data_IF_903319838400
#
_entry.id   IF_903319838400
#
_cell.length_a   1.000
_cell.length_b   1.000
_cell.length_c   1.000
_cell.angle_alpha   90.00
_cell.angle_beta   90.00
_cell.angle_gamma   90.00
#
_symmetry.space_group_name_H-M   'P 1'
#
loop_
_entity.id
_entity.type
_entity.pdbx_description
1 polymer ?
#
# COMPACT_ATOMS: atom_id res chain seq x y z
N UNK A 1 -2.79 12.51 -5.67
CA UNK A 1 -3.93 11.54 -5.87
C UNK A 1 -4.56 12.05 -4.57
N UNK A 2 -4.66 12.35 -3.26
CA UNK A 2 -5.11 13.10 -2.52
C UNK A 2 -6.56 13.99 -2.80
N UNK A 3 -5.89 15.19 -3.74
CA UNK A 3 -6.14 16.15 -3.95
C UNK A 3 -7.50 15.80 -5.36
N UNK A 4 -7.13 15.07 -6.04
CA UNK A 4 -8.29 14.53 -6.94
C UNK A 4 -9.29 13.53 -6.33
N UNK A 5 -8.88 13.13 -5.65
CA UNK A 5 -10.40 12.60 -4.99
C UNK A 5 -10.83 13.41 -4.12
N UNK A 6 -10.22 14.30 -3.69
CA UNK A 6 -11.19 15.59 -2.90
C UNK A 6 -11.86 16.32 -3.50
N UNK A 7 -11.18 16.71 -4.97
CA UNK A 7 -12.23 17.49 -5.99
C UNK A 7 -13.31 17.13 -6.72
N UNK A 8 -13.22 15.06 -6.77
CA UNK A 8 -14.32 14.27 -7.55
C UNK A 8 -15.09 14.35 -6.46
N UNK A 9 -15.00 13.85 -4.97
CA UNK A 9 -15.75 13.81 -4.04
C UNK A 9 -16.53 15.26 -4.26
N UNK A 10 -15.98 16.38 -4.28
CA UNK A 10 -17.27 17.61 -4.31
C UNK A 10 -17.49 17.39 -5.58
N UNK A 11 -17.22 17.57 -6.64
CA UNK A 11 -18.15 17.03 -8.07
C UNK A 11 -19.59 16.12 -7.87
N UNK A 12 -19.19 15.14 -7.27
CA UNK A 12 -20.43 14.53 -6.79
C UNK A 12 -21.55 14.47 -5.53
N UNK A 13 -21.01 15.47 -5.17
CA UNK A 13 -21.67 16.26 -3.82
C UNK A 13 -22.67 17.16 -4.48
N UNK A 14 -21.69 17.83 -5.30
CA UNK A 14 -22.67 19.02 -6.07
C UNK A 14 -23.26 18.28 -7.18
N UNK A 15 -23.59 17.23 -8.34
CA UNK A 15 -24.27 16.15 -8.64
C UNK A 15 -25.17 15.59 -8.19
N UNK A 16 -25.05 15.43 -7.19
CA UNK A 16 -26.44 14.18 -6.40
C UNK A 16 -27.89 14.28 -6.19
N UNK A 17 -27.63 15.63 -6.00
CA UNK A 17 -29.25 16.10 -6.40
C UNK A 17 -29.98 15.58 -7.94
N UNK A 18 -29.23 15.80 -8.78
CA UNK A 18 -29.44 15.68 -10.28
C UNK A 18 -29.59 14.23 -10.40
N UNK A 19 -28.61 13.31 -9.98
CA UNK A 19 -28.62 11.82 -10.05
C UNK A 19 -29.72 11.07 -9.08
N UNK A 20 -30.37 11.53 -8.69
CA UNK A 20 -30.79 11.20 -7.42
C UNK A 20 -30.40 10.62 -6.33
N UNK A 21 -28.86 10.99 -6.06
CA UNK A 21 -28.30 10.19 -4.73
C UNK A 21 -28.74 11.17 -3.67
N UNK A 22 -29.54 10.91 -3.11
CA UNK A 22 -30.06 11.47 -1.87
C UNK A 22 -29.71 10.81 -0.19
N UNK A 23 -29.32 11.81 0.35
CA UNK A 23 -28.79 11.43 1.77
C UNK A 23 -29.64 10.22 2.52
N UNK A 24 -29.51 9.86 3.48
CA UNK A 24 -30.24 9.06 4.27
C UNK A 24 -31.10 10.04 4.97
N UNK A 25 -32.55 10.13 5.18
CA UNK A 25 -33.50 11.08 5.70
C UNK A 25 -33.88 10.59 7.52
N UNK A 26 -33.89 11.37 8.42
CA UNK A 26 -33.65 11.07 9.88
C UNK A 26 -35.07 10.51 10.31
N UNK A 27 -34.95 9.50 10.69
CA UNK A 27 -36.26 8.62 10.86
C UNK A 27 -36.17 8.88 12.43
N UNK A 28 -37.26 8.90 13.27
CA UNK A 28 -37.67 8.32 14.79
C UNK A 28 -38.29 6.98 14.63
N UNK A 29 -38.00 6.72 15.97
CA UNK A 29 -38.15 4.73 15.89
C UNK A 29 -39.55 4.15 15.53
N UNK A 30 -40.34 5.08 15.19
CA UNK A 30 -42.25 4.72 14.74
C UNK A 30 -42.15 5.23 13.22
N UNK A 31 -41.17 5.91 12.18
CA UNK A 31 -41.38 6.15 11.58
C UNK A 31 -40.70 4.95 10.28
N UNK A 32 -41.34 4.61 9.27
CA UNK A 32 -41.14 4.31 8.31
C UNK A 32 -40.08 5.05 7.13
N UNK A 33 -38.62 4.74 7.50
CA UNK A 33 -37.78 4.84 6.24
C UNK A 33 -37.92 4.84 4.85
N UNK A 34 -38.25 3.62 4.39
CA UNK A 34 -38.65 4.33 2.74
C UNK A 34 -39.68 5.10 2.59
N UNK A 35 -40.91 4.92 3.21
CA UNK A 35 -41.86 6.15 3.02
C UNK A 35 -41.48 7.38 2.82
N UNK A 36 -40.30 8.18 3.90
CA UNK A 36 -39.13 9.17 4.00
C UNK A 36 -38.65 9.17 2.77
N UNK A 37 -37.99 8.37 1.97
CA UNK A 37 -37.12 8.43 1.10
C UNK A 37 -38.00 8.58 -0.37
N UNK A 38 -39.36 7.87 -0.46
CA UNK A 38 -39.98 7.71 -1.40
C UNK A 38 -40.91 9.35 -1.53
N UNK A 39 -40.98 9.91 -0.37
CA UNK A 39 -41.14 11.47 -0.38
C UNK A 39 -40.17 11.95 -0.78
N UNK A 40 -38.87 11.82 -0.05
CA UNK A 40 -37.80 13.10 -0.63
C UNK A 40 -37.55 13.02 -1.94
N UNK A 41 -37.86 11.32 -2.67
CA UNK A 41 -37.55 11.49 -4.02
C UNK A 41 -38.50 12.15 -5.33
N UNK A 42 -39.74 12.36 -4.46
CA UNK A 42 -41.11 12.90 -5.32
C UNK A 42 -40.82 13.95 -5.23
N UNK A 43 -40.25 14.86 -3.57
CA UNK A 43 -40.19 16.37 -3.57
C UNK A 43 -38.64 16.61 -4.51
N UNK A 44 -37.96 16.11 -4.81
CA UNK A 44 -37.01 16.47 -5.51
C UNK A 44 -36.69 15.82 -7.32
N UNK A 45 -38.39 15.27 -7.80
CA UNK A 45 -38.33 14.32 -8.95
C UNK A 45 -37.80 15.76 -10.17
N UNK A 46 -38.60 16.97 -9.65
CA UNK A 46 -38.36 17.74 -10.93
C UNK A 46 -36.73 18.21 -11.39
N UNK A 47 -35.57 18.06 -10.41
CA UNK A 47 -34.05 18.03 -10.57
C UNK A 47 -33.63 17.00 -11.35
N UNK A 48 -34.20 15.87 -11.62
CA UNK A 48 -33.61 14.75 -11.87
C UNK A 48 -33.69 14.87 -13.51
N UNK A 49 -32.58 15.41 -13.78
CA UNK A 49 -32.06 16.31 -15.32
C UNK A 49 -32.43 14.87 -16.52
N UNK A 50 -32.10 14.00 -16.03
CA UNK A 50 -32.28 12.66 -16.71
C UNK A 50 -33.77 12.39 -17.19
N UNK A 51 -34.72 12.25 -16.03
CA UNK A 51 -35.91 11.97 -16.36
C UNK A 51 -36.33 12.60 -17.26
N UNK A 52 -36.37 14.28 -16.87
CA UNK A 52 -36.38 15.89 -17.62
C UNK A 52 -36.24 15.63 -19.38
N UNK A 53 -35.30 15.93 -19.51
CA UNK A 53 -34.46 15.29 -20.81
C UNK A 53 -35.49 14.19 -21.64
N UNK A 54 -35.07 12.96 -21.34
CA UNK A 54 -36.06 11.69 -21.39
C UNK A 54 -37.37 12.23 -21.99
N UNK A 55 -38.62 13.23 -21.21
CA UNK A 55 -39.64 13.61 -21.61
C UNK A 55 -39.97 14.51 -22.48
N UNK A 56 -39.24 15.45 -22.55
CA UNK A 56 -39.17 16.73 -22.76
C UNK A 56 -38.19 16.87 -23.93
N UNK A 57 -37.42 15.89 -24.08
CA UNK A 57 -36.02 16.92 -25.57
C UNK A 57 -36.24 15.79 -26.34
N UNK A 58 -35.32 16.50 -27.61
CA UNK A 58 -35.08 15.46 -28.80
C UNK A 58 -33.91 14.23 -28.26
N UNK A 59 -34.14 13.24 -29.22
CA UNK A 59 -33.20 12.19 -29.54
C UNK A 59 -31.45 12.18 -29.18
N UNK A 60 -31.55 13.39 -29.79
CA UNK A 60 -29.98 13.89 -29.58
C UNK A 60 -29.70 14.30 -28.02
N UNK A 61 -30.58 14.55 -27.39
CA UNK A 61 -30.45 15.38 -26.28
C UNK A 61 -30.22 14.24 -25.05
N UNK A 62 -31.57 13.40 -25.31
CA UNK A 62 -31.29 12.41 -24.46
C UNK A 62 -29.84 11.01 -24.69
N UNK A 63 -29.33 10.98 -25.75
CA UNK A 63 -28.31 10.36 -26.35
C UNK A 63 -26.71 11.23 -25.42
N UNK A 64 -27.02 12.52 -25.81
CA UNK A 64 -25.84 13.30 -24.56
C UNK A 64 -26.39 13.16 -22.87
N UNK A 65 -27.59 13.03 -22.43
CA UNK A 65 -28.03 13.59 -21.25
C UNK A 65 -27.18 12.15 -20.56
N UNK A 66 -27.38 10.77 -21.63
CA UNK A 66 -26.93 9.60 -20.51
C UNK A 66 -25.59 9.87 -20.79
N UNK A 67 -25.01 9.83 -21.71
CA UNK A 67 -23.29 10.25 -21.49
C UNK A 67 -22.93 10.90 -20.30
N UNK A 68 -23.47 11.81 -20.63
CA UNK A 68 -22.70 13.19 -19.23
C UNK A 68 -23.38 12.27 -18.12
N UNK A 69 -24.47 11.88 -17.58
CA UNK A 69 -24.66 11.35 -16.26
C UNK A 69 -23.94 9.98 -16.40
N UNK A 70 -23.26 9.26 -17.06
CA UNK A 70 -22.22 8.29 -17.25
C UNK A 70 -20.63 8.97 -16.27
N UNK A 71 -20.57 9.69 -17.34
CA UNK A 71 -19.22 11.04 -16.72
C UNK A 71 -19.48 11.42 -15.69
N UNK A 72 -20.32 12.11 -15.12
CA UNK A 72 -20.61 12.31 -13.92
C UNK A 72 -20.33 11.39 -12.76
N UNK A 73 -20.96 10.04 -12.99
CA UNK A 73 -21.21 9.32 -11.92
C UNK A 73 -19.49 8.45 -11.86
N UNK A 74 -18.85 8.02 -12.71
CA UNK A 74 -18.03 7.56 -12.67
C UNK A 74 -16.37 7.85 -13.06
N UNK A 75 -16.10 7.89 -11.16
CA UNK A 75 -15.09 8.64 -10.55
C UNK A 75 -14.28 7.95 -10.21
N UNK A 76 -12.60 8.43 -10.25
CA UNK A 76 -11.41 7.81 -9.76
C UNK A 76 -11.79 7.02 -8.04
N UNK A 77 -12.58 8.45 -7.57
CA UNK A 77 -12.55 8.02 -6.12
C UNK A 77 -13.83 6.89 -5.69
N UNK A 78 -14.13 6.38 -7.23
CA UNK A 78 -15.57 5.31 -6.50
C UNK A 78 -15.09 3.58 -6.39
N UNK A 79 -13.81 3.92 -6.25
CA UNK A 79 -13.27 2.53 -5.76
C UNK A 79 -12.00 2.21 -6.90
N UNK A 80 -11.33 3.39 -7.31
CA UNK A 80 -10.25 2.82 -7.86
C UNK A 80 -8.88 3.86 -7.57
N UNK A 81 -7.63 3.27 -7.30
CA UNK A 81 -6.35 3.58 -6.80
C UNK A 81 -5.53 3.40 -8.13
N UNK A 82 -4.95 5.12 -8.32
CA UNK A 82 -3.97 4.98 -9.56
C UNK A 82 -2.22 4.26 -8.42
N UNK A 83 -2.13 4.94 -6.94
CA UNK A 83 -1.18 4.40 -6.62
C UNK A 83 -0.61 2.91 -6.15
N UNK A 84 -1.95 2.18 -6.36
CA UNK A 84 -1.74 0.45 -6.58
C UNK A 84 -1.15 0.07 -7.83
N UNK A 85 -1.98 1.05 -9.09
CA UNK A 85 -1.21 0.47 -10.13
C UNK A 85 0.27 0.84 -10.74
N UNK A 86 0.33 2.07 -9.85
CA UNK A 86 2.35 2.77 -10.43
C UNK A 86 2.57 1.52 -9.48
N UNK A 87 2.44 1.06 -8.06
CA UNK A 87 3.00 0.28 -7.13
C UNK A 87 3.36 -0.94 -7.84
N UNK A 88 2.53 -1.33 -8.44
CA UNK A 88 2.57 -2.73 -9.43
C UNK A 88 3.70 -2.93 -10.78
N UNK A 89 3.27 -1.11 -11.34
CA UNK A 89 4.42 -1.15 -12.28
C UNK A 89 6.02 -0.64 -11.66
N UNK A 90 5.85 -0.05 -11.07
CA UNK A 90 7.71 -0.67 -10.63
C UNK A 90 8.06 -2.08 -9.76
N UNK A 91 6.95 -3.08 -9.32
CA UNK A 91 7.40 -3.69 -8.79
C UNK A 91 7.73 -4.75 -10.31
N UNK A 92 7.38 -4.60 -11.16
CA UNK A 92 7.34 -5.33 -12.57
C UNK A 92 8.78 -4.79 -13.21
N UNK A 93 9.51 -3.52 -13.08
CA UNK A 93 10.80 -3.25 -13.12
C UNK A 93 11.78 -3.81 -12.45
N UNK A 94 11.65 -4.09 -11.12
CA UNK A 94 12.21 -4.59 -10.26
C UNK A 94 12.23 -6.23 -10.32
N UNK A 95 11.36 -7.22 -10.75
CA UNK A 95 11.14 -7.93 -11.47
C UNK A 95 12.25 -8.84 -12.53
N UNK A 96 12.39 -7.67 -13.25
CA UNK A 96 13.05 -8.09 -14.39
C UNK A 96 15.00 -8.32 -14.32
N UNK A 97 14.98 -8.07 -12.93
CA UNK A 97 16.67 -8.31 -12.74
C UNK A 97 16.95 -9.37 -11.12
N UNK A 98 17.49 -10.49 -11.67
CA UNK A 98 17.76 -11.13 -10.15
C UNK A 98 18.85 -10.58 -9.39
N UNK A 99 19.37 -9.37 -9.51
CA UNK A 99 20.12 -8.53 -8.84
C UNK A 99 19.02 -8.20 -6.72
N UNK A 100 18.60 -7.98 -7.30
CA UNK A 100 17.65 -7.57 -6.50
C UNK A 100 17.06 -8.89 -5.35
N UNK A 101 16.75 -10.02 -6.18
CA UNK A 101 16.77 -11.21 -5.11
C UNK A 101 18.00 -11.69 -4.54
N UNK A 102 18.84 -11.31 -5.36
CA UNK A 102 20.18 -12.86 -4.48
C UNK A 102 21.45 -12.06 -6.07
N UNK A 103 22.17 -11.31 -5.37
CA UNK A 103 23.26 -10.96 -7.01
C UNK A 103 24.18 -11.70 -6.95
N UNK A 104 24.23 -13.38 -6.51
CA UNK A 104 24.83 -14.13 -6.31
C UNK A 104 24.33 -15.55 -7.10
N UNK A 105 22.83 -15.09 -7.56
CA UNK A 105 22.06 -15.94 -8.20
C UNK A 105 22.19 -17.20 -7.73
N UNK A 106 22.39 -17.68 -6.13
CA UNK A 106 21.93 -18.80 -5.58
C UNK A 106 21.55 -19.19 -4.48
N UNK A 107 20.62 -20.18 -4.56
CA UNK A 107 19.27 -20.49 -3.33
C UNK A 107 20.14 -20.45 -1.95
N UNK A 108 19.43 -19.72 -1.16
CA UNK A 108 19.97 -20.00 0.49
C UNK A 108 20.81 -21.22 0.88
N UNK A 109 21.54 -21.21 1.68
CA UNK A 109 22.61 -22.22 1.79
C UNK A 109 21.49 -23.29 2.87
N UNK A 110 20.95 -22.56 3.83
CA UNK A 110 20.00 -23.55 4.53
C UNK A 110 18.91 -24.11 3.88
N UNK A 111 18.34 -23.65 2.92
CA UNK A 111 17.31 -24.01 1.99
C UNK A 111 15.94 -23.24 2.07
N UNK A 112 15.97 -22.21 3.17
CA UNK A 112 14.82 -21.22 3.91
C UNK A 112 15.12 -19.98 3.07
N UNK A 113 16.09 -19.64 3.84
CA UNK A 113 16.43 -18.06 3.70
C UNK A 113 18.11 -17.42 3.77
N UNK A 114 18.09 -16.04 3.10
CA UNK A 114 20.17 -16.29 3.21
C UNK A 114 19.55 -15.46 5.24
N UNK A 115 20.84 -15.45 5.77
CA UNK A 115 20.93 -14.89 6.80
C UNK A 115 22.28 -14.27 7.51
N UNK A 116 23.42 -14.67 7.13
CA UNK A 116 24.49 -13.66 7.05
C UNK A 116 24.83 -13.31 5.79
N UNK A 117 24.11 -13.81 4.85
CA UNK A 117 24.41 -13.04 3.36
C UNK A 117 24.22 -11.73 2.85
N UNK A 118 25.34 -10.86 2.15
CA UNK A 118 24.63 -9.55 2.18
C UNK A 118 24.38 -9.86 0.25
N UNK A 119 23.57 -10.51 0.14
CA UNK A 119 22.74 -10.44 -1.39
C UNK A 119 21.65 -9.93 -1.51
N UNK A 120 20.85 -9.79 -0.68
CA UNK A 120 19.43 -9.25 -0.85
C UNK A 120 19.50 -7.44 -1.07
N UNK A 121 18.75 -6.80 -1.35
CA UNK A 121 18.61 -5.58 -1.28
C UNK A 121 18.13 -5.03 -0.02
N UNK A 122 17.38 -5.03 0.53
CA UNK A 122 17.61 -4.87 2.01
C UNK A 122 18.59 -4.86 3.00
N UNK A 123 19.78 -5.67 2.64
CA UNK A 123 21.29 -5.56 2.99
C UNK A 123 21.54 -4.46 3.08
N UNK A 124 21.37 -4.30 1.49
CA UNK A 124 22.15 -2.71 1.07
C UNK A 124 21.99 -1.71 2.03
N UNK A 125 19.98 -1.75 2.31
CA UNK A 125 19.14 -0.88 2.49
C UNK A 125 19.80 -0.62 3.82
N UNK A 126 20.15 -1.82 4.72
CA UNK A 126 20.42 -1.72 6.11
C UNK A 126 21.59 -1.46 6.24
N UNK A 127 22.57 -1.12 5.36
CA UNK A 127 23.94 -0.72 4.77
C UNK A 127 23.96 1.20 4.91
N UNK A 128 22.90 1.28 3.86
CA UNK A 128 22.39 2.73 3.68
C UNK A 128 21.70 3.35 5.46
N UNK A 129 21.28 2.41 6.39
CA UNK A 129 20.07 2.91 7.30
C UNK A 129 21.61 3.53 8.23
N UNK A 130 22.27 2.63 8.19
CA UNK A 130 23.55 2.46 9.04
C UNK A 130 24.27 4.14 8.95
N UNK A 131 24.72 4.34 7.97
CA UNK A 131 25.25 5.69 7.45
C UNK A 131 24.47 6.71 7.65
N UNK A 132 23.60 6.49 7.50
CA UNK A 132 22.37 7.95 7.56
C UNK A 132 21.67 8.28 8.99
N UNK A 133 21.86 7.49 9.71
CA UNK A 133 21.82 7.68 10.87
C UNK A 133 22.99 8.13 11.91
N UNK A 134 23.92 8.03 11.42
CA UNK A 134 25.26 8.68 11.90
C UNK A 134 24.76 9.90 12.17
N UNK A 135 25.16 10.51 13.14
CA UNK A 135 25.26 12.09 14.07
C UNK A 135 25.77 12.65 13.76
N UNK A 136 25.23 13.76 12.96
CA UNK A 136 26.36 14.66 12.49
C UNK A 136 27.46 15.36 12.75
N UNK A 137 28.65 15.18 11.69
CA UNK A 137 29.61 15.94 12.21
C UNK A 137 29.56 17.49 11.82
N UNK A 138 30.04 17.85 12.81
CA UNK A 138 30.16 19.42 12.61
C UNK A 138 30.41 20.11 11.02
N UNK A 139 29.21 21.22 10.32
CA UNK A 139 29.03 21.50 8.97
C UNK A 139 28.63 20.82 8.21
N UNK A 140 28.08 19.99 8.37
CA UNK A 140 27.72 18.92 7.32
C UNK A 140 25.60 18.71 7.59
N UNK A 141 25.36 18.88 5.83
CA UNK A 141 23.54 18.82 6.33
C UNK A 141 23.39 17.28 6.77
N UNK A 142 22.13 17.00 7.61
CA UNK A 142 21.97 16.20 7.58
C UNK A 142 20.90 14.97 6.08
N UNK A 143 21.10 13.87 6.49
CA UNK A 143 20.38 13.35 5.23
C UNK A 143 18.85 13.84 4.86
N UNK A 144 18.13 13.64 5.92
CA UNK A 144 16.80 14.63 5.58
C UNK A 144 16.80 16.09 5.46
N UNK A 145 17.94 16.68 6.06
CA UNK A 145 17.76 17.83 5.45
C UNK A 145 18.02 17.87 3.56
N UNK A 146 18.42 17.15 3.58
CA UNK A 146 19.28 16.94 2.25
C UNK A 146 17.78 16.12 1.06
N UNK A 147 17.32 15.31 1.11
CA UNK A 147 16.28 14.73 0.55
C UNK A 147 15.29 14.47 1.34
N UNK A 148 14.29 15.23 2.58
CA UNK A 148 13.82 14.87 2.98
C UNK A 148 13.35 13.39 3.38
N UNK A 149 11.70 13.28 3.26
CA UNK A 149 11.72 11.43 3.74
C UNK A 149 11.51 10.73 2.44
N UNK A 150 11.67 11.46 1.36
CA UNK A 150 11.76 11.00 0.12
C UNK A 150 12.40 9.79 -0.19
N UNK A 151 13.58 9.83 0.17
CA UNK A 151 14.63 8.55 0.36
C UNK A 151 14.47 7.44 0.97
N UNK A 152 13.72 7.65 2.08
CA UNK A 152 12.92 6.58 3.34
C UNK A 152 11.67 5.99 2.29
N UNK A 153 10.81 7.15 1.76
CA UNK A 153 9.78 6.29 0.95
C UNK A 153 10.49 5.20 -0.08
N UNK A 154 11.10 5.61 -0.70
CA UNK A 154 12.07 4.76 -2.10
C UNK A 154 12.57 3.62 -1.63
N UNK A 155 13.74 3.90 -0.34
CA UNK A 155 14.00 2.71 -0.09
C UNK A 155 13.04 1.60 0.65
N UNK A 156 11.87 1.88 1.22
CA UNK A 156 11.12 1.35 2.10
C UNK A 156 10.03 0.16 0.99
N UNK A 157 9.65 1.73 -0.37
CA UNK A 157 8.99 0.92 -1.55
C UNK A 157 9.69 -0.29 -2.30
N UNK A 158 11.04 -0.25 -2.26
CA UNK A 158 11.82 -1.46 -3.14
C UNK A 158 11.92 -2.83 -2.22
N UNK A 159 11.88 -2.34 -0.95
CA UNK A 159 11.87 -3.43 0.43
C UNK A 159 10.34 -3.99 0.43
N UNK A 160 9.52 -3.45 0.28
CA UNK A 160 8.09 -3.58 0.14
C UNK A 160 7.90 -4.59 -1.11
N UNK A 161 7.86 -3.74 -2.46
CA UNK A 161 7.83 -4.56 -3.34
C UNK A 161 8.20 -5.64 -4.04
N UNK A 162 9.58 -6.00 -3.33
CA UNK A 162 10.20 -7.56 -3.31
C UNK A 162 9.79 -8.15 -2.07
N UNK A 163 9.19 -8.09 -1.58
CA UNK A 163 8.71 -8.94 0.13
C UNK A 163 10.14 -9.36 1.07
N UNK A 164 11.04 -7.99 1.15
CA UNK A 164 11.93 -8.45 1.55
C UNK A 164 11.36 -7.69 3.02
N UNK A 165 10.71 -6.68 3.08
CA UNK A 165 10.22 -6.32 5.09
C UNK A 165 10.39 -7.15 5.82
N UNK A 166 9.98 -8.23 6.39
CA UNK A 166 10.11 -8.92 7.35
C UNK A 166 11.86 -9.42 7.72
N UNK A 167 12.75 -10.03 6.46
CA UNK A 167 13.91 -10.17 6.98
C UNK A 167 14.97 -8.24 7.18
N UNK A 168 14.30 -7.56 6.79
CA UNK A 168 14.97 -5.94 6.75
C UNK A 168 14.99 -5.90 8.50
N UNK A 169 13.16 -6.03 9.02
CA UNK A 169 13.06 -5.35 10.13
C UNK A 169 13.78 -7.02 10.95
N UNK A 170 13.97 -7.98 10.81
CA UNK A 170 14.57 -9.11 11.30
C UNK A 170 16.12 -8.66 11.89
N UNK A 171 16.96 -8.46 10.51
CA UNK A 171 18.28 -8.66 10.09
C UNK A 171 18.94 -7.09 10.18
N UNK A 172 17.99 -5.78 10.10
CA UNK A 172 18.62 -4.87 10.48
C UNK A 172 19.84 -4.90 11.23
N UNK A 173 21.20 -3.77 10.47
CA UNK A 173 22.03 -3.49 11.58
C UNK A 173 21.87 -2.24 12.69
N UNK A 174 20.92 -1.40 12.04
CA UNK A 174 20.74 -0.49 13.65
C UNK A 174 19.76 -1.05 14.30
N UNK A 175 18.66 -1.46 14.18
CA UNK A 175 17.42 -2.16 14.77
C UNK A 175 17.98 -3.28 15.27
N UNK A 176 19.22 -4.23 15.32
CA UNK A 176 19.49 -5.17 16.08
C UNK A 176 20.86 -3.87 17.08
N UNK A 177 21.48 -3.49 16.64
CA UNK A 177 22.07 -2.45 17.64
C UNK A 177 21.89 -1.42 18.89
N UNK A 178 20.26 -1.18 18.51
CA UNK A 178 19.47 -0.57 19.01
C UNK A 178 18.88 -1.39 20.22
N UNK A 179 18.39 -2.94 19.84
CA UNK A 179 18.11 -3.68 20.51
C UNK A 179 18.95 -4.31 21.62
N UNK A 180 19.96 -3.89 21.41
CA UNK A 180 21.31 -4.25 22.20
C UNK A 180 21.33 -3.17 23.14
N UNK A 181 21.27 -1.80 22.61
CA UNK A 181 21.59 -0.73 23.66
C UNK A 181 20.77 -0.40 24.83
N UNK A 182 19.19 -1.41 24.50
CA UNK A 182 18.05 -0.86 25.41
C UNK A 182 18.59 -1.77 26.82
N UNK A 183 19.47 -3.00 26.39
CA UNK A 183 19.35 -3.80 27.51
C UNK A 183 20.69 -3.22 27.81
N UNK A 184 21.86 -3.17 27.26
CA UNK A 184 23.43 -2.78 28.48
C UNK A 184 23.12 -1.53 28.77
N UNK A 185 22.52 -0.50 28.28
CA UNK A 185 22.24 0.85 28.77
C UNK A 185 23.40 2.18 28.47
N UNK A 186 24.55 1.33 27.56
CA UNK A 186 25.88 1.68 27.21
C UNK A 186 25.62 3.45 26.88
N UNK A 187 26.25 4.34 27.22
CA UNK A 187 26.59 5.69 26.62
C UNK A 187 28.08 6.14 26.24
N UNK A 188 28.59 5.33 25.54
CA UNK A 188 30.04 5.78 25.97
C UNK A 188 30.07 5.97 24.05
N UNK A 189 31.23 6.57 24.07
CA UNK A 189 31.58 7.00 22.52
C UNK A 189 32.62 6.18 21.83
N UNK A 190 31.59 5.73 20.90
CA UNK A 190 32.70 4.28 20.22
C UNK A 190 33.09 5.17 18.61
N UNK A 191 34.39 5.01 18.55
CA UNK A 191 34.59 6.25 17.04
C UNK A 191 34.46 7.65 17.02
N UNK A 192 34.82 8.32 18.12
CA UNK A 192 33.73 9.71 18.15
C UNK A 192 32.21 9.75 17.92
N UNK A 193 31.92 8.71 17.71
CA UNK A 193 30.43 8.76 17.70
C UNK A 193 29.51 8.35 19.31
N UNK A 194 28.51 9.90 19.60
CA UNK A 194 27.99 10.02 21.10
C UNK A 194 26.76 8.36 20.77
N UNK A 195 26.79 7.34 21.48
CA UNK A 195 25.79 6.41 21.01
C UNK A 195 24.29 6.64 21.58
N UNK A 196 24.35 7.57 22.17
CA UNK A 196 22.74 8.00 22.65
C UNK A 196 22.08 8.94 21.41
N UNK A 197 22.50 9.39 21.06
CA UNK A 197 22.43 10.33 20.01
C UNK A 197 22.53 9.51 18.65
N UNK A 198 23.06 8.26 18.27
CA UNK A 198 22.97 7.42 17.18
C UNK A 198 22.12 6.64 17.56
N UNK A 199 21.24 5.70 18.55
CA UNK A 199 20.68 5.17 19.32
C UNK A 199 18.93 6.37 18.67
N UNK A 200 19.24 7.59 19.52
CA UNK A 200 18.04 8.70 19.02
C UNK A 200 17.56 8.05 17.17
N UNK A 201 18.60 8.39 16.71
CA UNK A 201 18.58 8.93 15.32
C UNK A 201 18.22 7.51 14.87
N UNK A 202 18.50 6.05 15.56
CA UNK A 202 17.82 5.10 14.55
C UNK A 202 16.65 4.79 15.36
N UNK A 203 16.27 4.86 15.99
CA UNK A 203 14.59 4.84 16.66
C UNK A 203 13.64 6.29 15.88
N UNK A 204 14.00 7.09 15.67
CA UNK A 204 13.45 7.86 14.74
C UNK A 204 12.75 7.38 13.32
N UNK A 205 14.61 6.94 12.29
CA UNK A 205 14.08 6.17 11.23
C UNK A 205 13.36 4.66 11.41
N UNK A 206 13.49 3.71 12.53
CA UNK A 206 12.70 2.96 12.55
C UNK A 206 10.90 2.85 12.36
N UNK A 207 10.40 4.35 13.25
CA UNK A 207 9.59 4.61 13.57
C UNK A 207 8.76 4.80 12.31
N UNK A 208 9.82 5.84 11.46
CA UNK A 208 9.18 6.19 9.94
C UNK A 208 8.91 4.87 9.28
N UNK A 209 10.10 4.74 9.05
CA UNK A 209 10.14 2.89 7.80
C UNK A 209 8.77 2.09 8.81
N UNK A 210 8.22 2.04 9.94
CA UNK A 210 7.17 1.33 10.32
C UNK A 210 5.47 1.51 9.72
N UNK A 211 5.99 3.25 9.71
CA UNK A 211 5.00 4.18 9.06
C UNK A 211 4.82 3.93 7.70
N UNK A 212 6.03 4.25 6.91
CA UNK A 212 5.50 3.65 5.48
C UNK A 212 5.29 2.40 4.82
N UNK A 213 6.16 1.58 5.71
CA UNK A 213 5.70 0.02 5.64
C UNK A 213 4.31 -0.17 5.79
N UNK A 214 3.93 0.07 7.04
CA UNK A 214 2.08 0.09 6.54
C UNK A 214 1.14 0.94 5.76
N UNK A 215 1.50 1.77 5.67
CA UNK A 215 0.79 2.66 4.32
C UNK A 215 1.53 1.70 2.83
N UNK A 216 2.47 1.51 2.45
CA UNK A 216 2.54 0.34 1.34
C UNK A 216 1.71 -0.76 1.26
N UNK A 217 2.25 -1.86 2.35
CA UNK A 217 1.19 -2.75 2.09
C UNK A 217 0.16 -2.59 2.45
N UNK A 218 -1.03 -1.47 3.04
CA UNK A 218 -2.36 -1.17 2.78
C UNK A 218 -2.26 -1.22 1.10
N UNK A 219 -1.78 -0.74 0.22
CA UNK A 219 -2.12 -0.43 -1.53
C UNK A 219 -1.73 -1.87 -2.12
N UNK A 220 -0.27 -2.64 -1.63
CA UNK A 220 -0.16 -3.85 -2.04
C UNK A 220 -1.08 -5.03 -2.01
N UNK A 221 -1.48 -4.86 -0.94
CA UNK A 221 -2.37 -5.97 -0.34
C UNK A 221 -3.80 -6.31 -1.44
N UNK A 222 -4.23 -4.49 -1.35
CA UNK A 222 -5.75 -4.22 -2.43
C UNK A 222 -5.57 -4.92 -4.00
N UNK A 223 -4.12 -4.51 -4.26
CA UNK A 223 -3.99 -5.14 -5.86
C UNK A 223 -4.04 -6.83 -6.02
N UNK A 224 -3.45 -7.63 -4.94
CA UNK A 224 -3.95 -9.41 -4.69
C UNK A 224 -5.39 -9.49 -4.75
N UNK A 225 -5.93 -8.68 -4.63
CA UNK A 225 -7.79 -8.78 -4.18
C UNK A 225 -7.95 -8.29 -5.76
N UNK A 226 -8.06 -7.41 -5.80
CA UNK A 226 -8.31 -6.57 -7.55
C UNK A 226 -8.42 -7.29 -8.82
N UNK A 227 -7.12 -7.94 -8.63
CA UNK A 227 -6.97 -8.94 -10.35
C UNK A 227 -7.88 -10.12 -9.97
N UNK A 228 -9.10 -10.46 -9.45
CA UNK A 228 -9.61 -11.30 -9.45
C UNK A 228 -11.54 -11.33 -10.56
N UNK A 229 -11.27 -10.04 -10.68
CA UNK A 229 -12.62 -9.83 -11.06
C UNK A 229 -12.84 -9.31 -12.68
N UNK A 230 -11.55 -9.17 -13.64
CA UNK A 230 -12.16 -9.22 -14.99
C UNK A 230 -11.11 -10.05 -15.86
N UNK A 231 -11.76 -10.85 -16.19
CA UNK A 231 -11.26 -11.63 -17.43
C UNK A 231 -10.61 -13.29 -17.10
N UNK A 232 -11.25 -14.04 -17.12
CA UNK A 232 -10.76 -15.22 -17.56
C UNK A 232 -12.05 -16.32 -17.41
N UNK A 233 -12.53 -17.12 -19.35
CA UNK A 233 -13.38 -17.76 -18.92
C UNK A 233 -13.56 -19.56 -17.80
N UNK A 234 -14.79 -19.19 -17.39
CA UNK A 234 -14.94 -20.40 -16.39
C UNK A 234 -14.82 -22.09 -16.95
N UNK A 235 -13.39 -22.23 -16.48
CA UNK A 235 -12.90 -24.10 -17.00
C UNK A 235 -13.29 -24.44 -15.98
N UNK A 236 -13.95 -25.36 -15.38
CA UNK A 236 -14.38 -25.98 -13.95
C UNK A 236 -13.03 -27.10 -13.47
N UNK A 237 -11.77 -26.39 -13.10
CA UNK A 237 -11.06 -27.62 -12.55
C UNK A 237 -9.65 -26.68 -11.46
N UNK A 238 -10.18 -25.33 -11.06
CA UNK A 238 -9.04 -24.80 -10.68
C UNK A 238 -10.05 -24.02 -9.04
N UNK A 239 -10.45 -24.30 -8.47
CA UNK A 239 -10.47 -24.02 -7.27
C UNK A 239 -10.02 -24.53 -5.74
N UNK A 240 -8.46 -23.74 -5.75
CA UNK A 240 -7.49 -23.85 -5.04
C UNK A 240 -6.89 -22.80 -5.12
N UNK A 241 -6.77 -21.55 -5.03
CA UNK A 241 -5.84 -20.69 -4.80
C UNK A 241 -5.93 -20.43 -3.32
N UNK A 242 -5.23 -21.55 -2.64
CA UNK A 242 -4.21 -21.45 -1.43
C UNK A 242 -2.71 -20.74 -1.82
N UNK A 243 -2.41 -19.69 -1.55
CA UNK A 243 -1.01 -19.46 -1.37
C UNK A 243 -0.21 -20.83 -0.93
N UNK A 244 0.82 -21.35 -1.63
CA UNK A 244 1.55 -22.79 -1.99
C UNK A 244 2.55 -22.03 -0.68
N UNK A 245 2.70 -22.54 0.19
CA UNK A 245 3.41 -21.93 1.21
C UNK A 245 4.62 -23.06 1.12
N UNK A 246 5.97 -22.82 1.12
CA UNK A 246 6.72 -24.04 0.74
C UNK A 246 6.63 -24.76 2.40
N UNK A 247 6.38 -25.46 2.24
CA UNK A 247 6.45 -26.88 3.43
C UNK A 247 7.80 -27.44 3.21
N UNK A 248 8.43 -28.00 4.96
CA UNK A 248 9.43 -28.76 5.07
C UNK A 248 9.23 -29.74 5.49
N UNK A 249 9.74 -30.86 5.09
CA UNK A 249 9.40 -32.25 5.66
C UNK A 249 10.33 -32.60 7.08
N UNK A 250 9.60 -33.26 7.46
CA UNK A 250 9.87 -33.70 9.26
C UNK A 250 11.12 -34.38 9.02
N UNK A 251 12.06 -34.75 10.24
CA UNK A 251 12.74 -35.62 10.14
C UNK A 251 12.46 -36.95 9.44
N UNK A 252 12.74 -37.77 8.56
CA UNK A 252 12.81 -39.11 8.11
C UNK A 252 13.35 -40.71 9.39
N UNK A 253 12.19 -41.11 9.72
CA UNK A 253 13.18 -41.81 10.50
C UNK A 253 13.34 -43.61 9.66
N UNK A 254 14.54 -43.77 9.61
CA UNK A 254 14.73 -44.58 8.61
C UNK A 254 14.85 -46.02 9.15
N UNK A 255 13.83 -46.02 9.97
CA UNK A 255 13.07 -47.50 10.45
C UNK A 255 11.68 -47.75 10.21
N UNK A 256 10.90 -46.88 8.80
CA UNK A 256 9.99 -47.22 8.86
C UNK A 256 10.18 -47.86 7.14
N UNK A 257 11.26 -48.02 6.92
CA UNK A 257 11.05 -48.74 5.43
C UNK A 257 12.46 -50.23 5.89
N UNK A 258 11.42 -50.83 6.34
CA UNK A 258 11.75 -52.11 6.37
C UNK A 258 10.17 -53.28 6.68
#
# INVERSE_FOLDING_TARGET
MRSITGDEVIDLVHASIYLNWLPKPFCKENENIEMKIKKLEQKFASLQIVKIIEKLGSEQQVNLVHESELLTRERLCCGLSIFEFVLTKIKSFLLQDSIWFDFNQQPPSNGVMNVDENVEFHRLWSAMQFVYCLPRQANSNLVEELFGDGLIWAGCSIISLLGQQQRFEAFDHCYHLFKVNQVDGQSEKVNQIPLPNFMNRIRKHQVLNQEIFAILNKYIKSSTMGQQNLNEPVDSAQMTNIQQIKCFQPPFDNNIIN
#
